data_IF_280524682663
#
_entry.id   IF_280524682663
#
_cell.length_a   1.000
_cell.length_b   1.000
_cell.length_c   1.000
_cell.angle_alpha   90.00
_cell.angle_beta   90.00
_cell.angle_gamma   90.00
#
_symmetry.space_group_name_H-M   'P 1'
#
loop_
_entity.id
_entity.type
_entity.pdbx_description
1 polymer ?
#
# COMPACT_ATOMS: atom_id res chain seq x y z
N UNK A 1 -9.43 -15.83 7.89
CA UNK A 1 -10.27 -14.72 8.90
C UNK A 1 -9.05 -13.76 9.27
N UNK A 2 -9.87 -11.95 9.13
CA UNK A 2 -8.50 -11.05 10.02
C UNK A 2 -9.01 -11.13 11.15
N UNK A 3 -7.90 -10.48 11.96
CA UNK A 3 -8.37 -10.22 13.10
C UNK A 3 -8.61 -8.67 14.02
N UNK A 4 -9.10 -8.66 14.54
CA UNK A 4 -9.45 -7.00 15.19
C UNK A 4 -8.23 -6.49 16.04
N UNK A 5 -7.62 -5.35 15.37
CA UNK A 5 -6.88 -4.43 16.14
C UNK A 5 -7.05 -3.12 16.67
N UNK A 6 -7.34 -3.12 17.88
CA UNK A 6 -7.12 -1.64 18.73
C UNK A 6 -6.05 -0.49 18.54
N UNK A 7 -6.22 0.48 17.93
CA UNK A 7 -5.41 1.46 17.12
C UNK A 7 -5.50 2.59 17.81
N UNK A 8 -4.65 3.61 18.36
CA UNK A 8 -4.74 5.17 18.91
C UNK A 8 -4.24 5.73 17.48
N UNK A 9 -5.05 6.54 16.50
CA UNK A 9 -4.71 7.19 14.95
C UNK A 9 -5.00 8.78 15.62
N UNK A 10 -3.78 9.72 15.38
CA UNK A 10 -3.94 11.19 15.28
C UNK A 10 -5.71 11.34 14.98
N UNK A 11 -6.37 12.47 15.43
CA UNK A 11 -7.50 13.14 14.56
C UNK A 11 -7.49 13.56 13.38
N UNK A 12 -6.07 14.21 13.00
CA UNK A 12 -6.45 14.81 11.84
C UNK A 12 -6.04 13.97 10.74
N UNK A 13 -4.88 12.74 11.44
CA UNK A 13 -4.51 11.90 10.17
C UNK A 13 -5.99 11.32 10.34
N UNK A 14 -6.73 10.78 11.06
CA UNK A 14 -7.73 10.26 10.87
C UNK A 14 -8.65 10.66 9.51
N UNK A 15 -8.92 11.32 10.30
CA UNK A 15 -9.89 12.46 9.16
C UNK A 15 -9.13 12.79 7.45
N UNK A 16 -7.83 12.65 7.69
CA UNK A 16 -7.06 12.83 6.36
C UNK A 16 -7.11 11.05 5.79
N UNK A 17 -7.21 10.27 6.62
CA UNK A 17 -7.07 8.83 6.11
C UNK A 17 -8.58 8.34 5.25
N UNK A 18 -9.55 8.77 6.39
CA UNK A 18 -11.00 9.11 6.03
C UNK A 18 -11.48 9.19 4.73
N UNK A 19 -10.99 10.48 3.94
CA UNK A 19 -10.89 11.34 2.69
C UNK A 19 -10.43 10.36 1.82
N UNK A 20 -9.26 10.05 2.01
CA UNK A 20 -8.19 9.17 0.72
C UNK A 20 -9.40 7.64 0.99
N UNK A 21 -9.82 7.17 1.96
CA UNK A 21 -10.15 5.84 1.59
C UNK A 21 -11.34 6.31 0.81
N UNK A 22 -12.44 7.37 1.20
CA UNK A 22 -13.82 7.91 0.20
C UNK A 22 -13.22 8.13 -1.46
N UNK A 23 -12.27 8.81 -1.27
CA UNK A 23 -11.74 8.92 -3.10
C UNK A 23 -11.13 7.48 -3.93
N UNK A 24 -10.58 6.55 -2.83
CA UNK A 24 -10.79 5.41 -3.26
C UNK A 24 -11.44 4.58 -3.34
N UNK A 25 -12.85 5.03 -3.06
CA UNK A 25 -14.09 4.14 -2.93
C UNK A 25 -13.95 3.03 -2.39
N UNK A 26 -13.20 2.69 -1.34
CA UNK A 26 -12.88 1.56 0.03
C UNK A 26 -13.56 2.43 1.07
N UNK A 27 -13.51 1.21 1.72
CA UNK A 27 -13.87 1.54 3.25
C UNK A 27 -12.34 2.05 3.94
N UNK A 28 -12.10 2.59 5.34
CA UNK A 28 -11.05 2.72 5.68
C UNK A 28 -10.13 1.59 6.25
N UNK A 29 -11.14 0.47 6.78
CA UNK A 29 -10.29 -0.45 7.50
C UNK A 29 -9.08 -0.89 6.16
N UNK A 30 -10.10 -1.16 4.93
CA UNK A 30 -9.41 -1.66 3.43
C UNK A 30 -8.39 -0.48 3.56
N UNK A 31 -8.46 0.81 3.12
CA UNK A 31 -7.36 1.40 2.90
C UNK A 31 -6.69 1.87 3.52
N UNK A 32 -6.39 1.31 4.71
CA UNK A 32 -5.40 1.19 6.02
C UNK A 32 -4.76 -0.01 6.22
N UNK A 33 -5.54 -1.07 5.43
CA UNK A 33 -5.00 -2.69 5.66
C UNK A 33 -3.63 -2.80 4.16
N UNK A 34 -4.44 -1.81 3.02
CA UNK A 34 -3.52 -1.81 1.41
C UNK A 34 -2.48 -0.88 2.13
N UNK A 35 -2.72 0.36 2.56
CA UNK A 35 -1.32 0.94 2.86
C UNK A 35 -0.32 0.43 3.80
N UNK A 36 -0.63 -0.43 4.87
CA UNK A 36 0.26 -0.66 5.87
C UNK A 36 0.80 -1.87 5.68
N UNK A 37 -0.31 -2.86 4.42
CA UNK A 37 0.72 -3.99 3.25
C UNK A 37 1.36 -3.80 2.56
N UNK A 38 1.80 -2.61 1.58
CA UNK A 38 2.58 -2.09 0.70
C UNK A 38 3.99 -1.49 1.20
N UNK A 39 3.18 -1.30 2.84
CA UNK A 39 4.71 -0.18 3.22
C UNK A 39 5.45 -1.57 4.29
N UNK A 40 5.17 -2.46 4.21
CA UNK A 40 5.78 -3.55 4.67
C UNK A 40 6.44 -4.57 3.83
N UNK A 41 5.44 -4.57 2.35
CA UNK A 41 5.85 -5.53 1.66
C UNK A 41 7.68 -4.35 0.83
N UNK A 42 7.21 -3.50 1.16
CA UNK A 42 8.63 -2.23 0.37
C UNK A 42 9.74 -2.41 1.79
N UNK A 43 9.56 -2.48 3.06
CA UNK A 43 10.63 -2.59 3.92
C UNK A 43 11.02 -4.12 4.18
N UNK A 44 10.13 -4.64 3.83
CA UNK A 44 11.23 -6.44 3.96
C UNK A 44 11.67 -6.75 2.45
N UNK A 45 11.86 -5.53 1.43
CA UNK A 45 12.25 -5.82 0.47
C UNK A 45 11.40 -6.99 -0.43
N UNK A 46 10.62 -7.27 -0.29
CA UNK A 46 9.75 -8.32 -0.99
C UNK A 46 9.03 -7.60 -2.15
N UNK A 47 9.50 -6.52 -2.56
CA UNK A 47 8.94 -5.46 -4.08
C UNK A 47 9.61 -6.46 -5.41
N UNK A 48 9.51 -7.10 -6.07
CA UNK A 48 9.99 -7.68 -6.76
C UNK A 48 10.80 -6.21 -7.64
N UNK A 49 11.75 -5.89 -7.81
CA UNK A 49 12.47 -4.39 -8.80
C UNK A 49 11.62 -4.45 -10.04
N UNK A 50 11.00 -3.72 -10.41
CA UNK A 50 10.57 -3.55 -11.85
C UNK A 50 11.86 -4.16 -13.00
N UNK A 51 11.95 -5.73 -13.16
CA UNK A 51 12.62 -6.28 -13.63
C UNK A 51 13.15 -4.83 -15.03
N UNK A 52 13.90 -4.78 -14.99
CA UNK A 52 14.40 -4.24 -16.14
C UNK A 52 14.93 -4.53 -17.88
N UNK A 53 13.43 -4.53 -18.26
CA UNK A 53 13.17 -4.87 -19.12
C UNK A 53 14.41 -5.32 -20.22
N UNK A 54 14.98 -6.23 -20.53
CA UNK A 54 16.22 -7.16 -20.94
C UNK A 54 15.97 -6.44 -22.52
N UNK A 55 16.58 -4.98 -22.83
CA UNK A 55 16.89 -4.81 -24.10
C UNK A 55 18.24 -5.79 -24.92
N UNK A 56 18.21 -6.80 -24.67
CA UNK A 56 19.07 -8.07 -25.79
C UNK A 56 18.38 -8.29 -27.21
N UNK A 57 19.40 -7.47 -28.24
CA UNK A 57 18.58 -7.96 -29.62
C UNK A 57 18.44 -6.45 -30.20
N UNK A 58 18.76 -6.74 -31.02
CA UNK A 58 19.80 -7.08 -32.53
C UNK A 58 21.12 -6.31 -33.19
N UNK A 59 22.26 -6.76 -33.20
CA UNK A 59 22.84 -6.49 -34.10
C UNK A 59 22.22 -6.05 -35.41
N UNK A 60 22.65 -5.16 -36.47
CA UNK A 60 22.54 -5.39 -37.90
C UNK A 60 23.46 -4.18 -38.14
#
# INVERSE_FOLDING_TARGET
MKKPLALRIDPDLLVAARECARRDNRTLTNFIETVLRRRVEEMAGLRPEPSAATKKGHQA
#
